data_IF_247212228839
#
_entry.id   IF_247212228839
#
_cell.length_a   1.000
_cell.length_b   1.000
_cell.length_c   1.000
_cell.angle_alpha   90.00
_cell.angle_beta   90.00
_cell.angle_gamma   90.00
#
_symmetry.space_group_name_H-M   'P 1'
#
loop_
_entity.id
_entity.type
_entity.pdbx_description
1 polymer ?
#
# COMPACT_ATOMS: atom_id res chain seq x y z
N UNK A 1 3.04 -15.13 -5.49
CA UNK A 1 4.16 -16.02 -5.93
C UNK A 1 4.58 -15.58 -7.14
N UNK A 2 6.27 -15.99 -6.88
CA UNK A 2 6.80 -15.78 -8.33
C UNK A 2 5.91 -15.67 -9.58
N UNK A 3 6.27 -14.81 -10.49
CA UNK A 3 5.66 -15.21 -11.85
C UNK A 3 6.46 -16.15 -12.21
N UNK A 4 5.65 -17.48 -13.40
CA UNK A 4 6.37 -18.51 -14.15
C UNK A 4 7.51 -18.10 -14.65
N UNK A 5 8.91 -19.17 -14.60
CA UNK A 5 9.97 -18.58 -14.98
C UNK A 5 11.14 -17.84 -14.07
N UNK A 6 10.19 -17.14 -12.88
CA UNK A 6 11.23 -16.56 -11.96
C UNK A 6 11.53 -16.80 -10.80
N UNK A 7 11.22 -18.18 -10.30
CA UNK A 7 10.64 -18.80 -8.92
C UNK A 7 12.39 -18.72 -8.53
N UNK A 8 13.57 -18.79 -9.59
CA UNK A 8 14.66 -18.69 -8.86
C UNK A 8 15.60 -17.12 -8.14
N UNK A 9 14.83 -16.21 -8.77
CA UNK A 9 14.84 -14.97 -8.11
C UNK A 9 15.30 -14.83 -6.72
N UNK A 10 14.06 -15.52 -6.18
CA UNK A 10 13.64 -15.64 -4.63
C UNK A 10 14.64 -16.29 -4.06
N UNK A 11 15.64 -17.29 -4.29
CA UNK A 11 16.87 -17.77 -3.96
C UNK A 11 18.09 -16.50 -4.03
N UNK A 12 17.75 -15.87 -5.21
CA UNK A 12 18.86 -14.82 -5.10
C UNK A 12 18.92 -13.61 -4.25
N UNK A 13 17.31 -13.12 -4.21
CA UNK A 13 16.92 -11.94 -3.13
C UNK A 13 15.83 -12.18 -2.47
N UNK A 14 16.06 -12.47 -0.92
CA UNK A 14 14.69 -13.01 0.10
C UNK A 14 14.17 -11.20 -0.26
N UNK A 15 14.63 -10.20 -0.27
CA UNK A 15 13.76 -9.04 -0.48
C UNK A 15 12.61 -8.70 -0.97
N UNK A 16 12.51 -9.53 -2.48
CA UNK A 16 11.61 -9.29 -3.53
C UNK A 16 10.34 -10.47 -2.71
N UNK A 17 10.56 -10.98 -1.61
CA UNK A 17 9.09 -12.02 -1.27
C UNK A 17 8.71 -11.65 -0.13
N UNK A 18 7.77 -10.83 0.04
CA UNK A 18 6.62 -10.30 1.09
C UNK A 18 5.37 -9.99 0.97
N UNK A 19 4.95 -10.29 1.68
CA UNK A 19 3.06 -9.86 1.91
C UNK A 19 2.75 -8.08 1.27
N UNK A 20 2.37 -8.11 0.56
CA UNK A 20 2.33 -7.01 -0.01
C UNK A 20 1.11 -6.37 0.42
N UNK A 21 -0.03 -6.88 0.93
CA UNK A 21 -1.07 -6.96 1.99
C UNK A 21 -1.15 -7.69 2.75
N UNK A 22 -1.86 -7.50 4.21
CA UNK A 22 -2.47 -8.02 5.38
C UNK A 22 -3.82 -7.56 5.48
N UNK A 23 -4.52 -8.29 6.20
CA UNK A 23 -5.74 -8.26 7.24
C UNK A 23 -5.59 -8.57 8.36
N UNK A 24 -6.06 -7.58 9.27
CA UNK A 24 -6.40 -7.87 10.70
C UNK A 24 -7.90 -7.20 11.48
N UNK A 25 -8.78 -8.20 11.26
CA UNK A 25 -9.94 -7.37 11.62
C UNK A 25 -10.70 -6.97 10.17
N UNK A 26 -10.78 -5.93 11.20
CA UNK A 26 -11.48 -4.67 10.04
C UNK A 26 -10.52 -3.56 9.34
N UNK A 27 -9.44 -4.25 9.48
CA UNK A 27 -7.96 -3.34 8.98
C UNK A 27 -7.36 -3.97 7.47
N UNK A 28 -6.70 -3.13 6.78
CA UNK A 28 -6.39 -3.80 5.71
C UNK A 28 -5.22 -2.81 5.50
N UNK A 29 -4.19 -3.23 5.24
CA UNK A 29 -2.85 -3.42 5.59
C UNK A 29 -2.03 -3.34 3.95
N UNK A 30 -1.77 -2.41 3.49
CA UNK A 30 -0.51 -2.73 2.09
C UNK A 30 0.66 -1.76 2.12
N UNK A 31 1.60 -2.15 1.23
CA UNK A 31 2.67 -1.97 1.83
C UNK A 31 3.76 -2.41 0.57
N UNK A 32 5.10 -1.68 0.23
CA UNK A 32 5.95 -1.81 -0.53
C UNK A 32 6.92 -2.74 -0.29
N UNK A 33 6.85 -3.37 0.41
CA UNK A 33 7.98 -4.63 1.30
C UNK A 33 7.84 -4.87 2.27
N UNK A 34 9.08 -5.73 3.21
CA UNK A 34 9.01 -6.40 4.52
C UNK A 34 8.91 -6.28 6.03
N UNK A 35 8.38 -4.34 5.41
CA UNK A 35 7.61 -3.86 6.63
C UNK A 35 6.25 -4.48 7.18
N UNK A 36 5.48 -4.85 5.85
CA UNK A 36 4.03 -5.37 6.00
C UNK A 36 3.85 -6.06 7.31
N UNK A 37 4.70 -7.23 7.69
CA UNK A 37 4.57 -8.23 8.45
C UNK A 37 4.94 -7.66 10.13
N UNK A 38 6.33 -6.66 10.34
CA UNK A 38 5.85 -6.00 11.64
C UNK A 38 5.38 -4.94 11.89
N UNK A 39 4.44 -4.24 11.01
CA UNK A 39 3.60 -3.19 10.90
C UNK A 39 2.06 -4.27 11.56
N UNK A 40 1.73 -5.15 10.81
CA UNK A 40 1.02 -5.63 10.99
C UNK A 40 0.73 -6.75 12.45
N UNK A 41 1.83 -7.40 12.72
CA UNK A 41 2.39 -8.04 13.98
C UNK A 41 1.69 -7.00 15.11
N UNK A 42 2.02 -5.45 14.89
CA UNK A 42 1.91 -4.46 16.36
C UNK A 42 0.39 -3.79 16.28
N UNK A 43 -0.49 -4.14 15.51
CA UNK A 43 -1.82 -3.65 15.08
C UNK A 43 -2.38 -5.07 15.72
N UNK A 44 -2.08 -5.89 15.15
CA UNK A 44 -2.73 -7.49 16.18
C UNK A 44 -2.14 -7.11 17.93
N UNK A 45 -1.30 -6.83 17.90
CA UNK A 45 -0.94 -6.67 19.46
C UNK A 45 -1.71 -5.72 20.19
N UNK A 46 -2.44 -4.77 19.57
CA UNK A 46 -3.55 -3.79 19.89
C UNK A 46 -2.77 -2.71 20.14
N UNK A 47 -1.46 -2.22 19.27
CA UNK A 47 -1.11 -0.86 19.29
C UNK A 47 -1.90 0.10 18.31
N UNK A 48 -1.89 1.32 18.64
CA UNK A 48 -2.41 2.19 17.73
C UNK A 48 -1.83 2.12 16.84
N UNK A 49 -2.69 2.47 15.02
CA UNK A 49 -2.27 2.82 14.06
C UNK A 49 -0.70 3.81 14.05
N UNK A 50 -0.69 4.51 14.01
CA UNK A 50 0.11 5.68 14.07
C UNK A 50 1.74 5.04 14.52
N UNK A 51 1.44 4.51 15.91
CA UNK A 51 2.88 3.92 16.36
C UNK A 51 3.16 2.51 15.49
N UNK A 52 2.31 1.84 15.23
CA UNK A 52 2.05 0.46 14.41
C UNK A 52 2.68 0.78 13.30
N UNK A 53 2.72 1.77 12.53
CA UNK A 53 3.56 2.91 11.82
C UNK A 53 5.01 3.18 11.71
N UNK A 54 5.09 3.91 12.38
CA UNK A 54 6.18 4.70 13.27
C UNK A 54 6.88 3.83 13.01
N UNK A 55 6.73 3.48 14.29
CA UNK A 55 8.17 2.06 15.00
C UNK A 55 8.49 1.37 13.99
N UNK A 56 8.19 0.59 13.05
CA UNK A 56 8.59 0.07 12.10
C UNK A 56 9.26 0.63 10.96
N UNK A 57 8.80 1.23 10.72
CA UNK A 57 9.27 2.34 9.39
C UNK A 57 10.42 2.60 10.08
N UNK A 58 10.78 3.63 11.73
CA UNK A 58 11.77 4.16 11.67
C UNK A 58 12.84 2.96 11.85
N UNK A 59 12.31 1.49 12.43
CA UNK A 59 13.43 0.89 12.42
C UNK A 59 13.77 0.21 11.49
N UNK A 60 13.45 0.10 10.29
CA UNK A 60 13.40 -0.91 9.04
C UNK A 60 14.33 0.57 8.30
N UNK A 61 14.11 2.09 8.49
CA UNK A 61 14.43 2.71 7.59
C UNK A 61 13.82 2.33 6.18
N UNK A 62 14.77 3.77 5.18
CA UNK A 62 14.53 3.32 3.82
C UNK A 62 15.35 2.42 3.38
N UNK A 63 14.98 1.76 2.11
CA UNK A 63 16.18 1.05 1.32
C UNK A 63 17.73 1.30 0.99
N UNK A 64 18.51 1.48 1.74
CA UNK A 64 19.84 1.63 1.05
C UNK A 64 20.34 1.18 -0.26
N UNK A 65 19.61 1.23 -1.01
CA UNK A 65 19.77 0.74 -2.40
C UNK A 65 20.33 1.98 -3.22
N UNK A 66 20.54 1.64 -5.14
CA UNK A 66 21.07 3.04 -5.08
C UNK A 66 20.06 3.98 -5.71
N UNK A 67 18.76 3.93 -5.47
CA UNK A 67 17.67 4.78 -5.51
C UNK A 67 17.45 5.51 -4.04
N UNK A 68 18.13 4.70 -2.76
CA UNK A 68 17.32 5.57 -1.57
C UNK A 68 15.78 5.20 -1.65
N UNK A 69 16.09 3.98 -2.17
CA UNK A 69 13.95 3.27 -2.20
C UNK A 69 13.18 3.67 -1.26
N UNK A 70 12.07 4.57 -1.03
CA UNK A 70 11.59 4.82 0.48
C UNK A 70 10.21 3.23 0.62
N UNK A 71 10.28 3.31 1.72
CA UNK A 71 9.56 2.39 2.47
C UNK A 71 7.81 3.02 2.67
N UNK A 72 7.11 2.78 1.53
CA UNK A 72 5.62 3.45 1.87
C UNK A 72 5.15 2.26 2.74
N UNK A 73 3.73 2.59 3.60
CA UNK A 73 2.28 2.19 3.99
C UNK A 73 1.15 2.39 3.88
N UNK A 74 0.10 1.88 3.97
CA UNK A 74 -1.19 2.52 3.91
C UNK A 74 -2.12 1.15 4.48
N UNK A 75 -2.91 1.80 5.33
CA UNK A 75 -4.02 1.67 5.83
C UNK A 75 -5.43 2.14 6.17
N UNK A 76 -6.20 0.95 5.95
CA UNK A 76 -7.53 1.31 6.32
C UNK A 76 -8.35 0.80 7.43
N UNK A 77 -9.08 1.50 8.74
CA UNK A 77 -9.72 0.85 9.78
C UNK A 77 -10.76 1.22 9.06
N UNK A 78 -11.90 0.06 8.69
CA UNK A 78 -13.29 0.39 8.48
C UNK A 78 -13.77 0.34 9.80
N UNK A 79 -14.02 0.27 11.06
CA UNK A 79 -14.13 0.42 12.31
C UNK A 79 -14.26 1.84 12.65
N UNK A 80 -13.24 2.56 12.36
CA UNK A 80 -12.96 3.76 12.75
C UNK A 80 -13.23 4.81 11.23
N UNK A 81 -13.26 4.27 10.57
CA UNK A 81 -13.74 5.02 9.51
C UNK A 81 -12.45 6.02 9.15
N UNK A 82 -11.26 5.47 9.50
CA UNK A 82 -9.82 6.30 9.06
C UNK A 82 -8.95 5.56 8.48
N UNK A 83 -8.05 6.55 7.48
CA UNK A 83 -6.94 5.87 7.02
C UNK A 83 -5.61 6.45 7.13
N UNK A 84 -4.75 5.80 7.21
CA UNK A 84 -3.23 6.00 7.60
C UNK A 84 -2.77 5.59 6.60
N UNK A 85 -1.16 6.59 6.56
CA UNK A 85 -0.39 6.49 5.32
C UNK A 85 0.78 6.67 6.03
N UNK A 86 2.20 6.02 5.93
CA UNK A 86 3.23 6.27 6.50
C UNK A 86 4.36 6.17 5.13
N UNK A 87 5.51 6.59 5.13
CA UNK A 87 6.50 6.46 4.95
C UNK A 87 7.93 7.36 5.66
N UNK A 88 8.81 6.32 5.46
CA UNK A 88 10.39 6.43 5.52
C UNK A 88 11.25 6.55 4.06
N UNK A 89 11.65 7.51 4.25
CA UNK A 89 12.74 8.29 3.02
C UNK A 89 14.19 8.66 3.92
N UNK A 90 15.08 8.68 3.12
CA UNK A 90 16.58 9.29 3.75
C UNK A 90 16.35 10.67 4.13
N UNK A 91 15.21 11.35 4.07
CA UNK A 91 15.10 12.83 4.78
C UNK A 91 13.95 12.82 5.57
N UNK A 92 13.29 12.17 5.80
CA UNK A 92 11.94 12.30 6.60
C UNK A 92 11.41 11.12 6.67
N UNK A 93 10.86 10.55 7.97
CA UNK A 93 10.00 9.84 8.76
C UNK A 93 7.99 10.86 8.74
N UNK A 94 7.39 10.25 8.33
CA UNK A 94 5.79 10.86 7.90
C UNK A 94 4.45 9.91 8.31
N UNK A 95 4.05 9.94 9.36
CA UNK A 95 2.99 9.29 9.16
C UNK A 95 1.72 10.28 9.14
N UNK A 96 0.83 9.97 8.59
CA UNK A 96 -0.53 10.52 8.90
C UNK A 96 -1.92 9.72 8.74
N UNK A 97 -2.88 10.35 9.72
CA UNK A 97 -4.39 10.19 9.50
C UNK A 97 -5.07 10.96 8.87
N UNK A 98 -5.92 9.93 8.08
CA UNK A 98 -7.11 10.88 7.58
C UNK A 98 -8.27 10.24 7.49
N UNK A 99 -9.70 11.20 7.43
CA UNK A 99 -10.87 10.15 7.78
C UNK A 99 -11.05 9.88 6.77
N UNK A 100 -12.11 8.66 6.19
CA UNK A 100 -12.65 8.27 4.99
C UNK A 100 -13.36 9.37 4.26
N UNK A 101 -13.72 9.46 3.26
CA UNK A 101 -14.48 10.26 2.97
C UNK A 101 -15.61 9.72 1.74
N UNK A 102 -16.42 9.25 1.14
CA UNK A 102 -17.01 8.58 0.54
C UNK A 102 -16.89 9.27 -1.24
N UNK A 103 -16.15 8.52 -2.23
CA UNK A 103 -15.60 9.56 -3.20
C UNK A 103 -14.23 9.93 -3.34
N UNK A 104 -13.08 9.43 -2.47
CA UNK A 104 -11.81 10.52 -2.34
C UNK A 104 -10.99 8.95 -2.00
N UNK A 105 -10.42 8.84 -2.70
CA UNK A 105 -8.56 8.13 -2.78
C UNK A 105 -7.69 9.05 -1.75
N UNK A 106 -7.55 8.75 -1.12
CA UNK A 106 -5.90 9.18 -0.78
C UNK A 106 -4.92 8.19 -1.24
N UNK A 107 -3.72 8.50 -1.62
CA UNK A 107 -2.72 8.19 -2.31
C UNK A 107 -1.12 8.67 -1.83
N UNK A 108 -0.11 7.37 -2.00
CA UNK A 108 1.41 7.83 -1.67
C UNK A 108 2.01 6.57 -2.38
N UNK A 109 3.12 7.32 -3.54
CA UNK A 109 3.60 6.63 -3.92
C UNK A 109 5.48 6.89 -3.78
N UNK A 110 6.11 5.97 -4.21
CA UNK A 110 7.36 5.55 -3.89
C UNK A 110 8.36 7.17 -3.99
N UNK A 111 8.28 7.57 -5.44
CA UNK A 111 9.60 8.57 -5.63
C UNK A 111 8.82 9.85 -6.11
N UNK A 112 7.60 9.49 -6.72
CA UNK A 112 6.87 11.22 -6.83
C UNK A 112 5.77 11.22 -5.58
N UNK A 113 5.46 12.20 -5.56
CA UNK A 113 3.86 12.27 -4.84
C UNK A 113 4.09 11.50 -3.53
N UNK A 114 5.38 11.22 -2.96
CA UNK A 114 6.07 10.77 -1.60
C UNK A 114 5.71 11.32 -0.45
N UNK A 115 4.99 12.48 -0.12
CA UNK A 115 4.34 12.94 0.98
C UNK A 115 2.48 12.85 1.24
N UNK A 116 2.69 12.35 2.71
CA UNK A 116 1.02 12.46 2.76
C UNK A 116 0.30 13.70 3.03
N UNK A 117 -0.26 13.96 2.18
CA UNK A 117 -1.00 15.36 2.53
C UNK A 117 -2.77 15.12 1.65
N UNK A 118 -3.39 15.99 2.27
CA UNK A 118 -4.91 16.28 1.67
C UNK A 118 -4.89 16.47 0.11
N UNK A 119 -3.75 17.10 -0.08
CA UNK A 119 -3.58 17.28 -1.88
C UNK A 119 -3.28 16.12 -2.70
N UNK A 120 -3.42 15.07 -2.20
CA UNK A 120 -2.68 13.75 -2.68
C UNK A 120 -4.23 12.60 -2.62
N UNK A 121 -5.14 13.56 -2.95
CA UNK A 121 -6.27 12.83 -3.38
C UNK A 121 -6.87 12.98 -4.77
N UNK A 122 -7.57 11.79 -5.17
CA UNK A 122 -8.65 12.01 -6.00
C UNK A 122 -10.05 11.96 -5.40
N UNK A 123 -10.89 12.45 -6.34
CA UNK A 123 -12.42 12.48 -5.97
C UNK A 123 -13.35 12.56 -6.48
N UNK A 124 -12.59 11.74 -8.07
CA UNK A 124 -13.68 10.82 -8.57
C UNK A 124 -13.27 9.72 -8.59
N UNK A 125 -13.13 8.97 -7.69
CA UNK A 125 -13.19 7.49 -7.48
C UNK A 125 -14.44 6.83 -6.89
N UNK A 126 -14.81 5.65 -8.03
CA UNK A 126 -15.95 5.03 -7.82
C UNK A 126 -15.62 3.36 -8.34
N UNK A 127 -15.17 2.69 -7.36
CA UNK A 127 -15.18 1.08 -7.40
C UNK A 127 -16.48 0.15 -6.58
N UNK A 128 -17.13 -0.45 -7.48
CA UNK A 128 -18.33 -1.27 -7.20
C UNK A 128 -17.57 -2.68 -6.61
N UNK A 129 -16.64 -3.29 -7.07
CA UNK A 129 -15.79 -4.25 -6.38
C UNK A 129 -14.09 -4.09 -6.26
N UNK A 130 -13.75 -5.07 -5.94
CA UNK A 130 -12.17 -5.33 -5.71
C UNK A 130 -11.30 -5.72 -7.32
N UNK A 131 -12.27 -5.53 -8.02
CA UNK A 131 -11.21 -5.80 -9.68
C UNK A 131 -11.58 -4.64 -10.40
N UNK A 132 -12.42 -3.81 -10.00
CA UNK A 132 -12.72 -2.78 -10.57
C UNK A 132 -11.70 -1.92 -9.69
N UNK A 133 -11.18 -1.40 -8.12
CA UNK A 133 -10.25 -1.30 -7.33
C UNK A 133 -9.08 -1.44 -7.92
N UNK A 134 -9.02 -2.58 -8.21
CA UNK A 134 -7.50 -3.04 -8.93
C UNK A 134 -7.42 -2.56 -10.40
N UNK A 135 -7.96 -2.09 -11.23
CA UNK A 135 -7.98 -2.23 -12.53
C UNK A 135 -7.52 -0.32 -12.53
N UNK A 136 -8.32 0.33 -11.69
CA UNK A 136 -8.29 1.71 -11.18
C UNK A 136 -6.77 2.16 -10.70
N UNK A 137 -6.53 1.15 -10.11
CA UNK A 137 -4.83 1.33 -9.62
C UNK A 137 -4.09 0.91 -10.82
N UNK A 138 -3.95 0.03 -12.07
CA UNK A 138 -3.37 0.09 -12.98
C UNK A 138 -3.33 1.49 -13.73
N UNK A 139 -4.46 1.92 -14.63
CA UNK A 139 -4.70 3.04 -15.29
C UNK A 139 -5.67 4.02 -15.27
N UNK A 140 -6.50 4.29 -13.95
CA UNK A 140 -7.55 5.31 -13.85
C UNK A 140 -7.07 5.93 -12.98
N UNK A 141 -7.65 7.08 -13.31
CA UNK A 141 -7.61 8.74 -12.29
C UNK A 141 -6.40 8.98 -12.20
N UNK A 142 -5.64 9.40 -11.26
CA UNK A 142 -4.57 9.70 -10.96
C UNK A 142 -3.15 8.74 -11.20
N UNK A 143 -3.73 7.43 -11.61
CA UNK A 143 -2.67 6.73 -11.91
C UNK A 143 -2.65 6.49 -13.35
N UNK A 144 -3.23 6.94 -14.41
CA UNK A 144 -3.45 6.92 -15.67
C UNK A 144 -2.09 7.65 -16.19
N UNK A 145 -1.55 8.58 -15.06
CA UNK A 145 -0.32 9.11 -15.68
C UNK A 145 0.99 8.34 -15.28
N UNK A 146 0.95 7.37 -14.61
CA UNK A 146 1.96 6.27 -14.30
C UNK A 146 2.54 5.64 -15.39
N UNK A 147 3.90 5.78 -15.83
CA UNK A 147 4.35 4.90 -16.33
C UNK A 147 4.36 3.44 -15.37
N UNK A 148 4.17 2.60 -17.39
CA UNK A 148 4.88 0.97 -16.72
C UNK A 148 3.76 0.31 -15.33
N UNK A 149 2.65 0.52 -15.25
CA UNK A 149 2.25 -0.26 -14.36
C UNK A 149 2.07 -1.78 -14.41
N UNK A 150 2.34 -2.76 -13.35
CA UNK A 150 2.86 -4.14 -13.78
C UNK A 150 2.16 -4.86 -12.71
N UNK A 151 1.34 -4.99 -11.53
CA UNK A 151 0.39 -5.59 -10.85
C UNK A 151 -0.31 -4.25 -9.66
N UNK A 152 -1.53 -4.79 -9.69
CA UNK A 152 -1.80 -4.50 -8.48
C UNK A 152 -2.96 -5.23 -7.79
N UNK A 153 -2.45 -4.72 -6.34
CA UNK A 153 -3.63 -6.28 -5.28
C UNK A 153 -4.64 -4.91 -4.66
N UNK A 154 -5.71 -5.31 -4.17
CA UNK A 154 -6.78 -4.54 -3.49
C UNK A 154 -7.46 -5.35 -2.23
N UNK A 155 -7.71 -4.86 -2.03
CA UNK A 155 -8.69 -4.89 -1.03
C UNK A 155 -9.99 -3.88 -0.16
N UNK A 156 -11.14 -4.34 -0.68
CA UNK A 156 -12.40 -3.68 -0.76
C UNK A 156 -13.37 -4.22 0.64
N UNK A 157 -13.18 -3.17 1.34
CA UNK A 157 -14.54 -3.45 2.64
C UNK A 157 -15.85 -3.54 2.10
N UNK A 158 -16.67 -5.04 2.36
CA UNK A 158 -17.82 -4.87 2.17
C UNK A 158 -19.23 -4.79 2.48
N UNK A 159 -19.03 -3.72 4.03
CA UNK A 159 -19.87 -4.08 5.24
C UNK A 159 -19.44 -5.32 6.20
N UNK A 160 -19.19 -6.14 5.52
CA UNK A 160 -18.86 -7.45 6.69
C UNK A 160 -17.71 -8.15 6.36
N UNK A 161 -16.89 -7.94 5.49
CA UNK A 161 -15.18 -8.35 5.54
C UNK A 161 -15.01 -7.26 4.26
N UNK A 162 -13.44 -8.10 4.08
CA UNK A 162 -12.63 -7.55 3.13
C UNK A 162 -12.28 -8.43 1.40
N UNK A 163 -13.25 -8.14 0.56
CA UNK A 163 -13.16 -8.65 -0.89
C UNK A 163 -11.74 -8.52 -1.67
N UNK A 164 -10.98 -9.35 -1.91
CA UNK A 164 -9.60 -9.38 -2.37
C UNK A 164 -9.17 -9.65 -3.57
N UNK A 165 -8.70 -8.47 -4.45
CA UNK A 165 -8.53 -8.77 -5.91
C UNK A 165 -7.16 -8.15 -6.21
N UNK A 166 -6.81 -9.06 -7.47
CA UNK A 166 -4.98 -9.14 -8.00
C UNK A 166 -5.59 -8.67 -9.90
N UNK A 167 -4.69 -7.85 -10.16
CA UNK A 167 -4.86 -7.51 -11.86
C UNK A 167 -3.49 -7.55 -12.10
N UNK A 168 -2.94 -8.00 -13.44
CA UNK A 168 -1.85 -7.63 -13.84
C UNK A 168 -2.35 -6.32 -14.98
N UNK A 169 -1.61 -5.34 -15.58
CA UNK A 169 -1.53 -4.67 -16.36
C UNK A 169 -0.95 -5.44 -17.81
N UNK A 170 -1.64 -5.14 -18.66
CA UNK A 170 -1.67 -5.34 -19.96
C UNK A 170 0.06 -5.36 -20.27
N UNK A 171 1.23 -6.22 -20.29
CA UNK A 171 2.45 -5.17 -21.04
C UNK A 171 1.84 -5.53 -22.59
N UNK A 172 1.68 -4.31 -23.09
CA UNK A 172 1.89 -4.18 -24.77
C UNK A 172 3.54 -4.71 -25.06
N UNK A 173 3.02 -5.65 -26.17
CA UNK A 173 3.92 -6.29 -26.35
C UNK A 173 5.02 -6.38 -27.21
#
# INVERSE_FOLDING_TARGET
>A
MPRAGFEGDLAKNPYIAYNCLRLCGKIALVTNGSQTDPIIEKIIAGMNLRDAFALPLLAMDYEKDSLNTPRIAAAVDAEKKVAMLGIVRHDALLVKEFALEPGKIYYLSTYEKNAPCKRRCDEAFDAADADALCSYMISGGVFADFEKPVTAAGALWNGSGYSLAVADAKLEA
#
